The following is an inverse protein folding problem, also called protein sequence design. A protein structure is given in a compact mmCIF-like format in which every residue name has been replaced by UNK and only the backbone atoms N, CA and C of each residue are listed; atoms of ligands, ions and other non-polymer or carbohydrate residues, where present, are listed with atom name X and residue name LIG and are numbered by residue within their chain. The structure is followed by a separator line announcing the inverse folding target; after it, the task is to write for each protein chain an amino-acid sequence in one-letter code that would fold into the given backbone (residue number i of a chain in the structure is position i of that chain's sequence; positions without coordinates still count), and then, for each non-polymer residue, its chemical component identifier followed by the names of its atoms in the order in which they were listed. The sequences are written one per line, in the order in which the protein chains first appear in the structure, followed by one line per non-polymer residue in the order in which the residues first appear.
data_IF_044005734766
#
_entry.id   IF_044005734766
#
_cell.length_a   1.000
_cell.length_b   1.000
_cell.length_c   1.000
_cell.angle_alpha   90.00
_cell.angle_beta   90.00
_cell.angle_gamma   90.00
#
_symmetry.space_group_name_H-M   'P 1'
#
loop_
_entity.id
_entity.type
_entity.pdbx_description
1 polymer ?
#
# COMPACT_ATOMS: atom_id res chain seq x y z
N UNK A 1 -16.60 18.97 -32.95
CA UNK A 1 -15.69 18.55 -33.96
C UNK A 1 -15.44 17.35 -33.91
N UNK A 2 -15.69 16.12 -35.43
CA UNK A 2 -15.21 14.67 -35.12
C UNK A 2 -14.85 14.40 -36.49
N UNK A 3 -13.97 13.91 -36.71
CA UNK A 3 -13.30 12.81 -37.66
C UNK A 3 -14.31 11.59 -38.07
N UNK A 4 -14.74 11.37 -39.36
CA UNK A 4 -14.77 9.36 -38.98
C UNK A 4 -13.70 8.64 -39.66
N UNK A 5 -12.74 9.64 -39.81
CA UNK A 5 -11.58 8.58 -40.22
C UNK A 5 -10.34 9.65 -39.80
N UNK A 6 -9.18 9.02 -39.90
CA UNK A 6 -8.08 9.79 -39.81
C UNK A 6 -6.99 9.28 -40.60
N UNK A 7 -6.19 9.79 -41.78
CA UNK A 7 -5.54 9.13 -42.75
C UNK A 7 -3.94 9.61 -41.62
N UNK A 8 -3.11 8.22 -41.63
CA UNK A 8 -1.92 8.35 -41.01
C UNK A 8 -0.86 9.47 -41.89
N UNK A 9 -0.41 9.68 -41.03
CA UNK A 9 1.39 10.41 -41.26
C UNK A 9 2.30 9.81 -40.74
N UNK A 10 3.38 9.06 -41.35
CA UNK A 10 4.36 8.68 -40.96
C UNK A 10 5.86 9.30 -40.81
N UNK A 11 6.51 9.39 -39.75
CA UNK A 11 7.83 10.08 -39.41
C UNK A 11 8.26 10.57 -40.66
N UNK A 12 8.68 9.91 -41.85
CA UNK A 12 9.43 10.36 -42.95
C UNK A 12 8.07 10.87 -44.20
N UNK A 13 7.06 11.55 -43.29
CA UNK A 13 6.44 12.52 -44.51
C UNK A 13 7.50 14.05 -44.80
N UNK A 14 7.02 13.98 -46.33
CA UNK A 14 7.90 15.39 -46.28
C UNK A 14 9.41 15.09 -46.61
N UNK A 15 9.92 14.31 -46.19
CA UNK A 15 11.80 13.56 -46.09
C UNK A 15 11.67 12.11 -47.54
N UNK A 16 10.86 11.39 -47.44
CA UNK A 16 10.96 10.09 -48.04
C UNK A 16 10.21 9.33 -48.21
N UNK A 17 10.49 8.27 -48.99
CA UNK A 17 9.38 7.18 -48.90
C UNK A 17 9.55 6.32 -47.55
N UNK A 18 8.50 5.85 -46.37
CA UNK A 18 8.83 4.86 -45.59
C UNK A 18 8.90 3.82 -45.66
N UNK A 19 9.87 2.93 -44.63
CA UNK A 19 10.29 1.52 -44.55
C UNK A 19 8.79 0.99 -43.18
N UNK A 20 9.29 -0.43 -43.03
CA UNK A 20 8.24 -0.77 -42.46
C UNK A 20 8.02 -0.55 -40.99
N UNK A 21 9.16 0.09 -40.49
CA UNK A 21 9.34 0.73 -39.18
C UNK A 21 9.03 1.42 -39.12
N UNK A 22 8.71 2.79 -40.11
CA UNK A 22 8.05 3.74 -39.96
C UNK A 22 6.23 4.33 -40.63
N UNK A 23 6.26 2.69 -40.86
CA UNK A 23 4.46 2.69 -41.15
C UNK A 23 4.19 2.27 -39.82
N UNK A 24 4.47 1.13 -38.79
CA UNK A 24 4.07 0.86 -37.81
C UNK A 24 4.24 1.85 -37.39
N UNK A 25 4.63 2.43 -36.68
CA UNK A 25 5.11 3.73 -35.84
C UNK A 25 3.83 4.69 -36.54
N UNK A 26 3.42 5.20 -37.53
CA UNK A 26 2.83 5.74 -37.88
C UNK A 26 0.94 4.90 -37.41
N UNK A 27 1.16 3.85 -37.92
CA UNK A 27 -0.36 3.19 -37.57
C UNK A 27 -0.38 3.26 -35.73
N UNK A 28 0.46 2.86 -35.14
CA UNK A 28 0.44 2.83 -33.59
C UNK A 28 0.14 4.54 -33.06
N UNK A 29 0.91 5.46 -33.69
CA UNK A 29 0.31 6.82 -33.45
C UNK A 29 -0.82 6.96 -33.65
N UNK A 30 -1.52 6.79 -34.62
CA UNK A 30 -3.16 6.87 -34.97
C UNK A 30 -3.64 5.71 -34.63
N UNK A 31 -3.53 4.65 -33.97
CA UNK A 31 -4.79 4.01 -33.12
C UNK A 31 -4.45 4.78 -32.25
N UNK A 32 -3.73 5.26 -31.29
CA UNK A 32 -3.87 5.81 -29.81
C UNK A 32 -4.47 7.45 -30.19
N UNK A 33 -4.22 8.60 -31.59
CA UNK A 33 -4.96 9.34 -31.68
C UNK A 33 -6.64 9.00 -32.28
N UNK A 34 -6.81 8.07 -32.39
CA UNK A 34 -8.30 7.66 -32.76
C UNK A 34 -8.64 7.35 -31.18
N UNK A 35 -8.17 6.33 -30.45
CA UNK A 35 -8.54 6.11 -29.46
C UNK A 35 -9.00 7.12 -27.96
N UNK A 36 -7.95 7.73 -28.06
CA UNK A 36 -8.04 9.27 -27.73
C UNK A 36 -9.45 10.08 -28.01
N UNK A 37 -10.07 10.42 -29.33
CA UNK A 37 -10.57 10.73 -29.65
C UNK A 37 -12.12 10.16 -29.45
N UNK A 38 -12.56 8.36 -29.36
CA UNK A 38 -12.71 7.23 -29.17
C UNK A 38 -13.68 8.20 -27.38
N UNK A 39 -12.63 8.12 -26.66
CA UNK A 39 -12.81 8.29 -24.96
C UNK A 39 -13.51 9.69 -24.89
N UNK A 40 -12.85 10.57 -25.38
CA UNK A 40 -13.25 11.89 -25.31
C UNK A 40 -14.58 12.39 -26.03
N UNK A 41 -14.73 11.52 -26.90
CA UNK A 41 -16.39 11.32 -27.38
C UNK A 41 -17.52 10.75 -26.37
N UNK A 42 -16.49 10.30 -25.32
CA UNK A 42 -17.62 9.15 -24.52
C UNK A 42 -18.22 7.76 -25.50
N UNK A 43 -17.47 7.48 -26.09
CA UNK A 43 -18.27 6.16 -27.09
C UNK A 43 -18.16 5.39 -25.98
N UNK A 44 -19.30 4.46 -26.11
CA UNK A 44 -19.41 3.18 -24.93
C UNK A 44 -18.44 2.25 -25.51
N UNK A 45 -18.01 1.73 -24.04
CA UNK A 45 -17.26 1.07 -23.50
C UNK A 45 -15.63 1.28 -24.08
N UNK A 46 -15.19 2.51 -24.65
CA UNK A 46 -14.08 3.01 -25.42
C UNK A 46 -12.83 2.92 -24.54
N UNK A 47 -13.34 3.44 -23.04
CA UNK A 47 -12.98 3.66 -21.84
C UNK A 47 -12.16 2.51 -21.12
N UNK A 48 -13.66 1.27 -21.16
CA UNK A 48 -12.94 0.13 -21.09
C UNK A 48 -11.50 -0.56 -20.87
N UNK A 49 -11.06 0.20 -22.41
CA UNK A 49 -9.52 -0.73 -22.42
C UNK A 49 -8.62 -0.20 -21.33
N UNK A 50 -8.69 1.14 -21.44
CA UNK A 50 -7.76 1.98 -20.74
C UNK A 50 -8.15 1.53 -19.12
N UNK A 51 -9.32 1.11 -18.36
CA UNK A 51 -9.35 0.62 -17.64
C UNK A 51 -8.99 -0.15 -17.09
N UNK A 52 -8.62 -1.61 -17.86
CA UNK A 52 -7.99 -2.91 -17.76
C UNK A 52 -6.67 -2.61 -18.28
N UNK A 53 -6.26 -2.10 -18.65
CA UNK A 53 -4.64 -1.76 -18.87
C UNK A 53 -4.18 -1.02 -17.56
N UNK A 54 -5.30 0.06 -16.61
CA UNK A 54 -4.79 0.99 -15.90
C UNK A 54 -4.95 -0.77 -14.60
N UNK A 55 -5.98 -1.52 -14.93
CA UNK A 55 -5.91 -2.82 -13.65
C UNK A 55 -4.81 -3.51 -13.58
N UNK A 56 -3.98 -3.71 -14.50
CA UNK A 56 -2.99 -4.78 -15.12
C UNK A 56 -1.94 -3.86 -14.75
N UNK A 57 -1.81 -2.89 -14.77
CA UNK A 57 -0.65 -1.60 -13.95
C UNK A 57 -0.55 -1.87 -12.68
N UNK A 58 -1.64 -1.86 -11.98
CA UNK A 58 -1.92 -1.22 -10.75
C UNK A 58 -1.68 -2.76 -10.06
N UNK A 59 -2.10 -3.81 -10.80
CA UNK A 59 -1.78 -5.37 -10.18
C UNK A 59 -0.28 -5.67 -10.52
N UNK A 60 0.15 -4.52 -11.22
CA UNK A 60 2.12 -5.15 -11.69
C UNK A 60 2.07 -6.52 -12.22
N UNK A 61 1.06 -6.61 -13.01
CA UNK A 61 0.53 -7.88 -14.16
C UNK A 61 1.26 -7.63 -15.28
N UNK A 62 2.74 -7.68 -15.94
CA UNK A 62 3.43 -7.45 -16.73
C UNK A 62 2.91 -8.23 -18.22
N UNK A 63 2.76 -9.36 -18.28
CA UNK A 63 1.83 -10.17 -19.49
C UNK A 63 1.09 -9.15 -19.92
N UNK A 64 0.31 -8.99 -18.90
CA UNK A 64 -1.31 -8.64 -19.07
C UNK A 64 -1.48 -7.39 -19.77
N UNK A 65 -0.13 -6.35 -19.13
CA UNK A 65 -0.14 -4.98 -19.64
C UNK A 65 0.30 -4.96 -21.21
N UNK A 66 1.33 -6.04 -21.00
CA UNK A 66 2.23 -5.55 -22.57
C UNK A 66 0.69 -6.69 -23.52
N UNK A 67 -0.02 -7.34 -23.32
CA UNK A 67 -1.24 -7.85 -24.29
C UNK A 67 -2.18 -6.73 -24.46
N UNK A 68 -1.97 -5.85 -23.53
CA UNK A 68 -3.25 -4.69 -23.67
C UNK A 68 -2.71 -3.88 -24.44
N UNK A 69 -1.52 -3.80 -24.36
CA UNK A 69 -0.42 -2.59 -24.95
C UNK A 69 -0.88 -2.20 -26.90
N UNK A 70 -1.08 -1.24 -27.15
CA UNK A 70 -0.93 -0.82 -28.89
C UNK A 70 -0.22 -1.36 -29.75
N UNK A 71 1.60 -1.77 -29.32
CA UNK A 71 2.45 -2.29 -29.36
C UNK A 71 3.06 -2.90 -27.99
N UNK A 72 2.21 -4.42 -28.03
CA UNK A 72 2.98 -4.76 -26.63
C UNK A 72 4.81 -5.42 -26.78
N UNK A 73 4.80 -5.85 -28.25
CA UNK A 73 6.46 -6.47 -28.72
C UNK A 73 7.27 -4.99 -28.15
N UNK A 74 7.16 -3.99 -28.25
CA UNK A 74 8.30 -2.84 -27.81
C UNK A 74 7.90 -2.27 -26.60
N UNK A 75 6.67 -2.14 -26.25
CA UNK A 75 6.10 -2.21 -25.01
C UNK A 75 7.29 -3.44 -23.58
N UNK A 76 7.43 -4.58 -24.19
CA UNK A 76 7.85 -5.87 -23.46
C UNK A 76 9.36 -5.68 -23.66
N UNK A 77 10.13 -5.28 -24.99
CA UNK A 77 11.22 -5.12 -25.20
C UNK A 77 12.06 -3.69 -24.36
N UNK A 78 11.52 -2.53 -23.62
CA UNK A 78 11.64 -1.70 -23.12
C UNK A 78 11.48 -1.60 -21.52
N UNK A 79 11.04 -2.74 -21.16
CA UNK A 79 10.73 -3.42 -19.76
C UNK A 79 12.31 -4.46 -19.49
N UNK A 80 12.23 -5.15 -20.75
CA UNK A 80 13.47 -6.00 -20.76
C UNK A 80 14.70 -4.94 -20.76
N UNK A 81 14.68 -4.45 -21.36
CA UNK A 81 16.19 -2.94 -21.55
C UNK A 81 16.58 -3.09 -20.27
N UNK A 82 15.78 -3.11 -18.61
CA UNK A 82 16.67 -2.54 -17.73
C UNK A 82 16.22 -3.77 -16.64
N UNK A 83 15.76 -4.71 -16.65
CA UNK A 83 15.34 -5.79 -15.69
C UNK A 83 15.04 -7.37 -16.71
N UNK A 84 16.23 -7.99 -16.44
CA UNK A 84 15.89 -9.93 -16.37
C UNK A 84 14.96 -10.14 -16.26
N UNK A 85 14.22 -9.82 -15.44
CA UNK A 85 12.66 -10.99 -14.56
C UNK A 85 11.38 -9.89 -14.77
N UNK A 86 10.14 -10.27 -14.76
CA UNK A 86 9.02 -9.40 -13.85
C UNK A 86 9.25 -9.19 -12.61
N UNK A 87 9.13 -8.20 -12.26
CA UNK A 87 9.23 -7.80 -10.90
C UNK A 87 7.95 -7.00 -10.21
N UNK A 88 7.92 -6.94 -9.57
CA UNK A 88 7.03 -6.21 -8.76
C UNK A 88 6.90 -4.47 -8.56
N UNK A 89 7.92 -3.95 -9.15
CA UNK A 89 8.18 -2.62 -9.41
C UNK A 89 9.11 -2.69 -10.85
N UNK A 90 9.26 -1.51 -11.09
CA UNK A 90 9.73 -0.95 -12.54
C UNK A 90 11.24 -0.04 -12.28
N UNK A 91 12.16 -0.10 -12.81
CA UNK A 91 13.34 0.24 -13.11
C UNK A 91 13.48 1.74 -12.70
N UNK A 92 12.55 2.55 -13.19
CA UNK A 92 12.65 3.77 -13.14
C UNK A 92 12.46 4.46 -11.67
N UNK A 93 11.66 3.39 -10.59
CA UNK A 93 11.69 3.68 -8.92
C UNK A 93 12.08 2.72 -8.26
N UNK A 94 12.68 1.59 -8.74
CA UNK A 94 13.06 0.85 -7.94
C UNK A 94 12.26 0.09 -6.79
N UNK A 95 12.90 -0.91 -6.60
CA UNK A 95 11.92 -1.71 -5.41
C UNK A 95 11.35 -0.76 -4.28
N UNK A 96 12.23 -0.27 -3.21
CA UNK A 96 11.58 0.08 -2.30
C UNK A 96 10.79 1.65 -2.39
N UNK A 97 10.88 2.15 -3.74
CA UNK A 97 10.53 3.64 -3.97
C UNK A 97 8.88 3.59 -5.30
N UNK A 98 8.56 2.02 -5.49
CA UNK A 98 7.46 1.92 -6.22
C UNK A 98 6.02 2.32 -5.50
N UNK A 99 5.59 3.47 -6.19
CA UNK A 99 4.07 3.73 -5.80
C UNK A 99 2.92 2.79 -5.55
N UNK A 100 3.00 2.08 -6.54
CA UNK A 100 1.91 1.32 -6.89
C UNK A 100 2.17 0.09 -6.09
N UNK A 101 3.52 -0.58 -6.14
CA UNK A 101 3.91 -1.55 -4.37
C UNK A 101 3.42 -0.73 -3.80
N UNK A 102 3.78 -0.12 -3.15
CA UNK A 102 3.49 0.52 -1.81
C UNK A 102 1.90 0.75 -1.64
N UNK A 103 1.18 1.13 -2.60
CA UNK A 103 -0.44 1.55 -2.45
C UNK A 103 -1.15 -0.03 -2.63
N UNK A 104 -0.52 -0.84 -3.06
CA UNK A 104 -1.06 -2.51 -2.79
C UNK A 104 -0.68 -3.01 -2.17
N UNK A 105 0.85 -2.89 -1.16
CA UNK A 105 0.79 -3.28 0.68
C UNK A 105 0.21 -2.47 1.55
N UNK A 106 -0.12 -1.39 1.70
CA UNK A 106 -1.12 -0.48 2.27
C UNK A 106 -2.26 -1.23 2.10
N UNK A 107 -3.22 -1.76 0.69
CA UNK A 107 -4.41 -2.15 0.54
C UNK A 107 -4.37 -3.25 1.12
N UNK A 108 -3.53 -4.60 1.10
CA UNK A 108 -3.35 -5.66 1.45
C UNK A 108 -3.41 -5.98 3.19
N UNK A 109 -2.72 -4.87 3.29
CA UNK A 109 -2.36 -4.78 5.34
C UNK A 109 -3.74 -4.10 5.92
N UNK A 110 -4.43 -3.29 5.03
CA UNK A 110 -5.64 -3.20 5.85
C UNK A 110 -7.03 -4.22 5.34
N UNK A 111 -6.78 -4.81 4.56
CA UNK A 111 -7.36 -6.08 4.14
C UNK A 111 -7.93 -6.32 5.33
N UNK A 112 -6.77 -6.75 6.20
CA UNK A 112 -6.21 -8.17 6.68
C UNK A 112 -5.34 -9.29 6.14
N UNK A 113 -5.19 -9.58 4.87
CA UNK A 113 -4.55 -10.07 4.38
C UNK A 113 -3.06 -10.48 4.88
N UNK A 114 -2.44 -9.28 4.74
CA UNK A 114 -0.99 -9.17 5.24
C UNK A 114 -0.67 -10.11 5.93
N UNK A 115 0.73 -10.78 6.23
CA UNK A 115 1.27 -12.09 6.73
C UNK A 115 1.75 -11.43 8.18
N UNK A 116 2.08 -9.76 8.25
CA UNK A 116 2.54 -9.16 9.26
C UNK A 116 1.26 -8.53 10.06
N UNK A 117 -0.24 -8.74 9.23
CA UNK A 117 -1.23 -8.11 10.02
C UNK A 117 -1.59 -8.90 11.73
N UNK A 118 -1.52 -7.93 12.34
CA UNK A 118 -1.59 -8.45 13.52
C UNK A 118 -3.52 -7.58 13.62
N UNK A 119 -4.56 -7.95 13.97
CA UNK A 119 -5.85 -7.35 14.38
C UNK A 119 -5.68 -6.62 15.59
N UNK A 120 -6.17 -5.44 15.53
CA UNK A 120 -5.85 -4.14 16.78
C UNK A 120 -6.38 -5.17 18.29
N UNK A 121 -5.83 -5.97 19.11
CA UNK A 121 -6.54 -6.51 20.05
C UNK A 121 -7.16 -5.58 21.10
N UNK A 122 -8.60 -5.36 20.69
CA UNK A 122 -9.53 -4.87 21.77
C UNK A 122 -9.20 -5.05 22.92
N UNK A 123 -8.66 -4.12 23.94
CA UNK A 123 -8.36 -5.13 25.18
C UNK A 123 -10.12 -5.38 26.00
N UNK A 124 -10.16 -6.70 25.92
CA UNK A 124 -11.35 -7.18 26.42
C UNK A 124 -11.38 -7.38 27.79
N UNK A 125 -12.16 -6.80 28.19
CA UNK A 125 -12.73 -6.60 30.06
C UNK A 125 -12.39 -8.48 30.30
N UNK A 126 -11.20 -8.65 31.42
CA UNK A 126 -11.08 -10.19 31.60
C UNK A 126 -12.58 -10.25 32.66
N UNK A 127 -13.33 -11.40 32.84
CA UNK A 127 -14.39 -11.07 33.86
C UNK A 127 -13.00 -11.26 35.28
N UNK A 128 -13.05 -9.94 35.55
CA UNK A 128 -13.02 -9.58 36.52
C UNK A 128 -12.52 -10.33 37.78
N UNK A 129 -11.47 -10.56 38.96
CA UNK A 129 -10.96 -11.64 39.38
C UNK A 129 -12.38 -12.72 40.50
N UNK A 130 -12.22 -13.43 39.95
CA UNK A 130 -13.45 -14.60 40.65
C UNK A 130 -13.59 -14.46 42.03
N UNK A 131 -14.84 -15.58 42.52
CA UNK A 131 -15.31 -15.16 43.84
C UNK A 131 -13.66 -15.57 44.45
N UNK A 132 -13.77 -16.92 44.26
CA UNK A 132 -12.27 -17.53 44.27
C UNK A 132 -11.21 -16.82 44.45
N UNK A 133 -11.01 -16.08 43.59
CA UNK A 133 -9.46 -14.81 43.53
C UNK A 133 -9.84 -13.80 44.66
N UNK A 134 -11.08 -13.27 44.60
CA UNK A 134 -10.95 -12.30 45.82
C UNK A 134 -10.71 -13.01 46.96
N UNK A 135 -11.57 -13.73 47.42
CA UNK A 135 -11.14 -14.73 48.97
C UNK A 135 -9.71 -14.95 48.50
N UNK A 136 -9.27 -14.97 47.80
CA UNK A 136 -7.70 -15.54 47.70
C UNK A 136 -6.82 -14.09 48.11
N UNK A 137 -7.34 -13.11 47.59
CA UNK A 137 -7.14 -11.75 47.49
C UNK A 137 -7.33 -10.99 49.01
N UNK A 138 -8.77 -11.42 49.97
CA UNK A 138 -8.47 -11.43 51.49
C UNK A 138 -7.96 -11.74 51.85
N UNK A 139 -7.44 -13.25 52.12
CA UNK A 139 -6.88 -14.51 52.43
C UNK A 139 -5.56 -13.28 53.03
N UNK A 140 -4.79 -13.03 51.49
CA UNK A 140 -3.54 -12.30 51.55
C UNK A 140 -3.59 -11.32 52.49
N UNK A 141 -4.74 -10.08 52.27
CA UNK A 141 -4.66 -9.01 52.54
C UNK A 141 -4.38 -9.23 54.27
N UNK A 142 -4.78 -10.31 54.95
CA UNK A 142 -4.76 -10.10 56.32
C UNK A 142 -3.46 -10.85 56.93
N UNK A 143 -2.39 -11.35 55.59
CA UNK A 143 -1.21 -11.37 56.50
C UNK A 143 -0.10 -10.30 56.61
N UNK A 144 -0.92 -9.19 55.56
CA UNK A 144 0.35 -8.03 55.33
C UNK A 144 0.30 -6.74 56.60
N UNK A 145 1.06 -6.69 57.01
CA UNK A 145 1.07 -5.73 58.10
C UNK A 145 0.33 -4.17 57.75
N UNK A 146 -0.45 -4.14 59.00
CA UNK A 146 -1.33 -2.94 58.54
C UNK A 146 -0.39 -1.58 59.19
N UNK A 147 -0.42 -0.46 58.57
CA UNK A 147 0.19 0.59 58.94
C UNK A 147 -0.44 1.86 58.57
N UNK A 148 -0.76 2.93 59.54
CA UNK A 148 -1.59 3.97 59.55
C UNK A 148 -2.88 3.50 58.95
N UNK A 149 -3.85 2.22 59.58
CA UNK A 149 -5.12 1.75 59.54
C UNK A 149 -5.47 0.95 57.69
N UNK A 150 -4.01 1.38 57.35
CA UNK A 150 -4.20 0.18 55.94
C UNK A 150 -3.58 -0.84 56.01
N UNK A 151 -3.84 -1.95 54.82
CA UNK A 151 -2.83 -2.83 54.87
C UNK A 151 -1.97 -2.42 54.08
N UNK A 152 -0.58 -3.16 54.68
CA UNK A 152 0.39 -2.22 53.85
C UNK A 152 0.84 -2.48 52.54
N UNK A 153 0.74 -1.54 51.55
CA UNK A 153 1.23 -1.72 50.53
C UNK A 153 2.77 -1.97 50.05
N UNK A 154 3.38 -2.60 49.89
CA UNK A 154 4.63 -2.55 49.01
C UNK A 154 5.81 -1.33 48.99
N UNK A 155 5.05 -0.09 48.72
CA UNK A 155 5.50 1.26 48.56
C UNK A 155 5.43 2.12 49.92
N UNK A 156 5.04 1.70 50.79
CA UNK A 156 5.35 2.06 51.98
C UNK A 156 5.88 1.89 53.27
N UNK A 157 6.94 0.59 52.92
CA UNK A 157 7.80 0.02 53.71
C UNK A 157 9.33 0.10 52.34
N UNK A 158 9.14 0.59 51.60
CA UNK A 158 10.51 1.18 50.77
C UNK A 158 10.94 2.33 51.41
N UNK A 159 12.38 2.07 51.42
CA UNK A 159 13.09 3.25 52.67
C UNK A 159 13.66 4.34 52.13
N UNK A 160 13.68 4.07 50.41
CA UNK A 160 13.54 5.26 49.35
C UNK A 160 12.21 5.37 48.84
N UNK A 161 11.49 5.24 49.40
CA UNK A 161 9.93 5.90 48.56
C UNK A 161 9.96 7.45 48.26
N UNK A 162 10.65 8.20 49.34
CA UNK A 162 10.94 9.75 48.42
C UNK A 162 11.77 10.04 47.25
N UNK A 163 12.23 9.16 47.23
CA UNK A 163 13.34 9.38 45.72
C UNK A 163 12.66 8.71 44.96
N UNK A 164 12.04 7.25 45.05
CA UNK A 164 10.96 6.76 43.88
C UNK A 164 9.84 8.08 43.67
N UNK A 165 9.15 8.75 44.45
CA UNK A 165 8.00 9.90 44.28
C UNK A 165 8.84 11.02 43.35
N UNK A 166 10.27 11.26 44.22
CA UNK A 166 10.80 12.24 43.25
C UNK A 166 11.16 12.22 41.60
N UNK A 167 11.82 10.89 41.74
CA UNK A 167 12.19 10.71 40.08
C UNK A 167 10.40 9.81 39.13
N UNK A 168 9.50 9.96 39.75
CA UNK A 168 8.00 9.75 39.36
C UNK A 168 7.74 11.32 38.74
N UNK A 169 7.61 12.30 39.74
CA UNK A 169 7.35 13.34 39.40
C UNK A 169 8.51 14.34 38.38
N UNK A 170 10.05 14.01 38.35
CA UNK A 170 10.67 14.20 37.15
C UNK A 170 10.02 13.66 35.88
N UNK A 171 10.06 12.43 36.32
CA UNK A 171 9.48 11.34 35.19
C UNK A 171 8.25 11.89 34.61
N UNK A 172 7.33 12.49 35.05
CA UNK A 172 5.94 13.05 34.67
C UNK A 172 5.96 14.40 34.81
N UNK A 173 7.17 15.08 34.40
CA UNK A 173 6.86 16.52 33.11
C UNK A 173 6.52 17.57 34.25
N UNK A 174 6.02 17.56 35.19
CA UNK A 174 5.39 18.63 35.86
C UNK A 174 6.18 19.42 36.24
N UNK A 175 6.91 20.51 35.84
CA UNK A 175 7.10 21.44 36.30
C UNK A 175 6.09 22.30 37.30
#
# INVERSE_FOLDING_TARGET
AGAAMLCYVTPKEHVGLPRAEDVKAGCIAYKIAAHAGDVARGIARARDWDDDLSRARAALNWPRQFELAFDGETARALHDEDLEVDTDFCAMCGHDWCSMRISKEIQEFASGKAADFQPERKAVRSPGVAEEGRELLRQRARVLPVVGGKHACHSDHVPDAERARTVQKTAAGKS
#
